data_IF_155382300620
#
_entry.id   IF_155382300620
#
_cell.length_a   1.000
_cell.length_b   1.000
_cell.length_c   1.000
_cell.angle_alpha   90.00
_cell.angle_beta   90.00
_cell.angle_gamma   90.00
#
_symmetry.space_group_name_H-M   'P 1'
#
loop_
_entity.id
_entity.type
_entity.pdbx_description
1 polymer ?
#
# COMPACT_ATOMS: atom_id res chain seq x y z
N UNK A 1 13.44 -0.08 8.83
CA UNK A 1 12.67 -1.49 8.80
C UNK A 1 11.64 -0.99 8.77
N UNK A 2 10.33 -1.14 8.23
CA UNK A 2 9.00 -0.53 8.11
C UNK A 2 8.25 -1.98 9.28
N UNK A 3 8.01 -1.79 10.08
CA UNK A 3 7.90 -2.35 11.32
C UNK A 3 6.39 -3.19 11.00
N UNK A 4 5.67 -3.26 10.14
CA UNK A 4 4.05 -3.13 9.98
C UNK A 4 4.17 -4.08 8.86
N UNK A 5 4.90 -4.66 7.87
CA UNK A 5 4.74 -5.45 6.90
C UNK A 5 5.60 -7.06 6.86
N UNK A 6 4.18 -6.82 8.39
CA UNK A 6 4.65 -8.54 8.19
C UNK A 6 3.60 -9.34 7.25
N UNK A 7 4.18 -10.17 6.94
CA UNK A 7 4.04 -11.17 5.68
C UNK A 7 2.42 -11.58 6.24
N UNK A 8 0.89 -11.45 5.37
CA UNK A 8 -0.21 -11.72 6.03
C UNK A 8 -0.34 -13.09 6.09
N UNK A 9 -0.63 -13.77 7.42
CA UNK A 9 -0.28 -15.32 7.58
C UNK A 9 -2.05 -16.04 7.28
N UNK A 10 -2.77 -15.27 6.53
CA UNK A 10 -4.31 -15.97 6.56
C UNK A 10 -4.15 -16.19 4.85
N UNK A 11 -4.70 -17.47 5.73
CA UNK A 11 -4.40 -18.72 3.99
C UNK A 11 -5.66 -18.72 3.16
N UNK A 12 -6.76 -18.18 3.71
CA UNK A 12 -8.11 -17.76 2.72
C UNK A 12 -8.58 -17.11 3.16
N UNK A 13 -9.37 -16.27 2.39
CA UNK A 13 -10.22 -15.30 2.67
C UNK A 13 -11.07 -14.97 3.47
N UNK A 14 -11.56 -16.15 4.72
CA UNK A 14 -12.56 -15.99 5.39
C UNK A 14 -11.44 -15.52 6.61
N UNK A 15 -10.10 -16.11 7.19
CA UNK A 15 -9.14 -16.10 7.82
C UNK A 15 -8.78 -14.41 8.00
N UNK A 16 -8.67 -13.97 6.60
CA UNK A 16 -8.09 -12.56 5.71
C UNK A 16 -9.57 -11.61 6.33
N UNK A 17 -10.65 -11.60 6.40
CA UNK A 17 -12.11 -11.03 6.93
C UNK A 17 -11.77 -11.04 8.82
N UNK A 18 -11.33 -12.20 8.98
CA UNK A 18 -11.03 -12.38 10.82
C UNK A 18 -10.12 -11.49 10.88
N UNK A 19 -9.14 -11.61 10.38
CA UNK A 19 -8.22 -11.30 11.27
C UNK A 19 -8.20 -9.31 11.43
N UNK A 20 -9.17 -8.85 10.65
CA UNK A 20 -9.73 -7.43 10.43
C UNK A 20 -8.72 -6.65 9.50
N UNK A 21 -8.23 -7.60 8.50
CA UNK A 21 -7.74 -6.43 7.55
C UNK A 21 -8.94 -6.23 6.50
N UNK A 22 -8.44 -4.17 6.15
CA UNK A 22 -8.81 -3.69 5.84
C UNK A 22 -8.54 -3.27 4.11
N UNK A 23 -8.87 -2.85 3.31
CA UNK A 23 -8.43 -2.25 2.03
C UNK A 23 -8.60 -1.04 2.24
N UNK A 24 -7.11 -0.75 1.57
CA UNK A 24 -6.88 1.01 1.58
C UNK A 24 -6.25 1.40 0.02
N UNK A 25 -6.79 2.76 -0.49
CA UNK A 25 -6.26 3.44 -1.19
C UNK A 25 -4.75 3.67 -0.85
N UNK A 26 -3.86 3.75 -1.92
CA UNK A 26 -2.68 3.90 -1.85
C UNK A 26 -2.33 5.10 -1.11
N UNK A 27 -3.12 6.08 -1.03
CA UNK A 27 -2.86 7.38 -1.06
C UNK A 27 -3.32 7.33 0.70
N UNK A 28 -4.20 6.71 0.97
CA UNK A 28 -4.45 6.40 2.70
C UNK A 28 -3.51 5.83 2.74
N UNK A 29 -3.25 4.31 3.00
CA UNK A 29 -1.66 3.90 2.97
C UNK A 29 -0.26 4.32 3.15
N UNK A 30 0.02 5.30 2.34
CA UNK A 30 1.33 6.29 2.23
C UNK A 30 0.68 6.99 3.50
N UNK A 31 -0.49 7.62 3.72
CA UNK A 31 -0.58 8.46 5.01
C UNK A 31 -0.70 8.40 6.23
N UNK A 32 -1.34 6.99 6.28
CA UNK A 32 -1.54 6.18 7.55
C UNK A 32 0.77 5.68 8.30
N UNK A 33 1.17 5.25 7.45
CA UNK A 33 2.65 4.70 7.37
C UNK A 33 3.15 5.93 7.47
N UNK A 34 3.31 6.93 6.90
CA UNK A 34 4.24 8.50 7.04
C UNK A 34 3.99 8.97 8.36
N UNK A 35 2.58 9.29 8.67
CA UNK A 35 2.27 9.31 10.17
C UNK A 35 2.75 8.85 10.88
N UNK A 36 2.38 6.80 10.97
CA UNK A 36 3.54 6.21 11.78
C UNK A 36 4.85 6.66 12.08
N UNK A 37 5.70 6.73 11.01
CA UNK A 37 7.38 6.95 10.74
C UNK A 37 7.30 8.39 11.34
N UNK A 38 6.70 9.30 11.03
CA UNK A 38 6.97 10.90 11.87
C UNK A 38 6.07 10.61 13.36
N UNK A 39 5.74 10.19 13.79
CA UNK A 39 5.46 9.52 15.36
C UNK A 39 6.91 8.66 15.90
N UNK A 40 7.28 7.61 15.05
CA UNK A 40 8.22 6.88 15.64
C UNK A 40 9.32 8.38 15.78
N UNK A 41 9.44 9.30 14.76
CA UNK A 41 11.06 9.82 14.62
C UNK A 41 11.71 9.20 14.07
N UNK A 42 11.30 8.21 13.24
CA UNK A 42 12.39 8.12 11.68
C UNK A 42 12.65 8.92 10.80
N UNK A 43 14.18 8.75 10.30
CA UNK A 43 14.31 9.85 8.98
C UNK A 43 13.04 9.04 7.77
N UNK A 44 12.64 10.46 7.55
CA UNK A 44 11.08 10.72 6.36
C UNK A 44 12.16 10.28 5.04
N UNK A 45 12.99 10.79 5.13
CA UNK A 45 13.81 11.07 3.46
C UNK A 45 15.25 11.11 3.69
N UNK A 46 15.91 10.22 3.92
CA UNK A 46 17.40 9.90 4.70
C UNK A 46 18.34 9.84 3.14
N UNK A 47 19.04 11.20 2.85
CA UNK A 47 19.91 10.99 2.04
C UNK A 47 19.67 12.08 0.74
N UNK A 48 18.50 13.02 0.87
CA UNK A 48 18.32 13.64 0.32
C UNK A 48 18.73 15.13 1.62
N UNK A 49 19.52 15.70 1.34
CA UNK A 49 20.45 16.99 1.38
C UNK A 49 20.12 18.42 0.66
N UNK A 50 20.18 19.45 1.47
CA UNK A 50 19.33 20.89 1.06
C UNK A 50 18.21 20.57 0.42
N UNK A 51 17.34 20.30 0.66
CA UNK A 51 15.96 20.61 0.76
C UNK A 51 14.62 20.06 1.86
N UNK A 52 15.72 20.67 2.65
CA UNK A 52 14.93 20.32 4.41
C UNK A 52 13.77 21.81 4.90
N UNK A 53 14.35 22.71 4.25
CA UNK A 53 13.85 24.11 4.51
C UNK A 53 13.21 24.30 2.77
N UNK A 54 12.82 24.01 1.98
CA UNK A 54 12.41 23.96 1.12
C UNK A 54 11.03 23.08 0.81
N UNK A 55 11.75 21.92 -0.04
CA UNK A 55 10.76 21.15 -0.53
C UNK A 55 10.15 19.85 0.33
N UNK A 56 10.75 19.61 1.01
CA UNK A 56 10.64 18.38 2.00
C UNK A 56 9.32 18.87 2.82
N UNK A 57 9.46 20.03 3.46
CA UNK A 57 8.22 20.24 4.13
C UNK A 57 6.85 20.69 3.31
N UNK A 58 7.00 21.14 2.00
CA UNK A 58 5.55 21.05 0.83
C UNK A 58 4.98 19.50 1.04
N UNK A 59 5.98 18.11 0.88
CA UNK A 59 5.92 16.99 0.54
C UNK A 59 4.95 16.33 1.69
N UNK A 60 5.67 17.24 2.88
CA UNK A 60 5.16 16.14 4.44
C UNK A 60 3.79 16.68 4.32
N UNK A 61 3.84 17.96 4.23
CA UNK A 61 2.00 18.95 4.18
C UNK A 61 1.24 17.81 3.05
N UNK A 62 1.38 17.54 1.62
CA UNK A 62 1.20 16.68 0.80
C UNK A 62 0.70 15.56 1.29
N UNK A 63 1.54 14.74 2.26
CA UNK A 63 1.14 13.51 2.11
C UNK A 63 0.09 13.02 3.33
N UNK A 64 0.55 14.59 4.17
CA UNK A 64 -0.46 14.39 5.60
C UNK A 64 -1.62 14.82 4.95
N UNK A 65 -2.16 15.42 3.54
CA UNK A 65 -3.25 15.96 3.20
C UNK A 65 -4.08 14.76 2.13
N UNK A 66 -3.22 13.78 1.93
CA UNK A 66 -3.29 13.08 0.92
C UNK A 66 -3.52 13.65 -0.94
N UNK A 67 -2.98 14.51 -0.89
CA UNK A 67 -2.77 15.76 -1.77
C UNK A 67 -1.75 15.16 -3.38
N UNK A 68 -2.77 15.49 -4.03
CA UNK A 68 -1.79 14.72 -5.30
C UNK A 68 -0.39 16.06 -5.31
N UNK A 69 0.75 15.57 -6.24
CA UNK A 69 2.16 16.30 -5.95
C UNK A 69 2.82 15.77 -7.51
N UNK A 70 3.36 17.35 -7.95
CA UNK A 70 3.46 18.02 -9.59
C UNK A 70 5.23 17.82 -9.09
N UNK A 71 5.99 17.04 -9.40
CA UNK A 71 7.23 17.52 -9.35
C UNK A 71 8.09 18.49 -10.38
N UNK A 72 7.93 19.60 -10.20
CA UNK A 72 8.86 20.64 -11.41
C UNK A 72 10.12 20.90 -11.07
N UNK A 73 11.23 21.25 -12.27
CA UNK A 73 12.56 21.96 -11.90
C UNK A 73 13.32 21.44 -12.72
N UNK A 74 14.95 22.24 -12.69
CA UNK A 74 15.94 21.32 -13.51
C UNK A 74 15.95 20.17 -13.46
N UNK A 75 16.89 19.89 -14.89
CA UNK A 75 18.01 18.65 -14.68
C UNK A 75 18.94 18.54 -13.03
N UNK A 76 19.07 16.88 -12.96
CA UNK A 76 19.86 16.94 -11.73
C UNK A 76 19.32 17.71 -9.82
N UNK A 77 17.74 18.31 -10.07
CA UNK A 77 17.55 18.76 -8.70
C UNK A 77 16.63 17.34 -7.76
N UNK A 78 17.36 16.48 -7.74
CA UNK A 78 16.43 15.33 -7.06
C UNK A 78 15.28 14.97 -6.86
N UNK A 79 14.41 15.37 -8.06
CA UNK A 79 12.97 14.76 -8.35
C UNK A 79 12.87 13.00 -8.19
N UNK A 80 13.55 12.70 -9.12
CA UNK A 80 13.72 11.00 -9.02
C UNK A 80 14.15 10.38 -8.22
N UNK A 81 15.09 11.05 -7.18
CA UNK A 81 15.63 10.50 -5.98
C UNK A 81 14.35 10.24 -5.19
N UNK A 82 13.79 11.55 -4.54
CA UNK A 82 12.53 11.37 -3.65
C UNK A 82 11.53 10.98 -4.37
N UNK A 83 10.81 10.84 -5.63
CA UNK A 83 9.75 10.24 -6.10
C UNK A 83 9.81 8.53 -5.76
N UNK A 84 11.21 8.09 -5.25
CA UNK A 84 11.50 6.85 -4.94
C UNK A 84 11.67 6.18 -3.52
N UNK A 85 11.54 7.26 -2.99
CA UNK A 85 11.62 7.55 -0.98
C UNK A 85 10.23 7.00 -0.98
N UNK A 86 9.07 8.04 -1.58
CA UNK A 86 7.79 7.64 -1.48
C UNK A 86 7.09 6.10 -1.13
N UNK A 87 8.00 5.46 -2.24
CA UNK A 87 7.85 3.57 -2.03
C UNK A 87 7.98 3.58 0.06
N UNK A 88 8.94 3.86 0.48
CA UNK A 88 9.21 3.69 1.43
C UNK A 88 7.98 3.52 2.71
N UNK A 89 6.41 4.59 1.92
CA UNK A 89 5.75 4.80 3.05
C UNK A 89 4.74 3.94 2.30
N UNK A 90 4.96 2.71 1.54
CA UNK A 90 4.19 1.32 1.05
C UNK A 90 4.71 0.66 1.95
N UNK A 91 3.04 -0.14 2.04
CA UNK A 91 3.63 -1.85 2.38
C UNK A 91 4.18 -2.53 1.54
N UNK A 92 4.86 -3.42 2.54
CA UNK A 92 5.94 -4.69 1.47
C UNK A 92 5.37 -5.63 1.31
N UNK A 93 4.09 -5.79 1.73
CA UNK A 93 3.16 -7.12 1.46
C UNK A 93 1.50 -6.74 1.39
N UNK A 94 1.18 -6.87 0.20
CA UNK A 94 -0.30 -7.05 0.15
C UNK A 94 -1.25 -8.12 -0.38
N UNK A 95 -2.18 -8.95 0.40
CA UNK A 95 -2.75 -10.13 -0.22
C UNK A 95 -3.44 -9.83 -1.06
N UNK A 96 -3.41 -11.20 -1.83
CA UNK A 96 -4.64 -11.17 -3.10
C UNK A 96 -4.57 -12.70 -3.32
N UNK A 97 -5.85 -12.70 -4.68
CA UNK A 97 -6.17 -13.98 -4.46
C UNK A 97 -5.35 -14.75 -5.51
N UNK A 98 -4.87 -15.73 -5.41
CA UNK A 98 -4.54 -16.55 -5.84
C UNK A 98 -5.64 -17.82 -6.19
N UNK A 99 -5.81 -17.31 -7.58
CA UNK A 99 -6.91 -18.16 -8.82
C UNK A 99 -6.55 -18.08 -10.23
N UNK A 100 -6.61 -19.52 -10.97
CA UNK A 100 -6.51 -19.22 -12.38
C UNK A 100 -7.43 -18.51 -13.02
N UNK A 101 -8.68 -18.55 -12.78
CA UNK A 101 -9.54 -17.59 -13.39
C UNK A 101 -9.49 -15.86 -13.36
N UNK A 102 -8.80 -15.79 -12.26
CA UNK A 102 -7.91 -14.02 -12.22
C UNK A 102 -6.74 -13.52 -13.04
N UNK A 103 -7.05 -12.61 -14.06
CA UNK A 103 -5.88 -12.22 -14.65
C UNK A 103 -4.95 -11.59 -14.19
N UNK A 104 -5.09 -11.03 -13.04
CA UNK A 104 -4.54 -10.21 -12.54
C UNK A 104 -4.70 -10.38 -11.10
N UNK A 105 -3.68 -9.65 -10.11
CA UNK A 105 -3.67 -9.57 -8.24
C UNK A 105 -4.82 -8.70 -8.10
N UNK A 106 -5.39 -8.85 -7.54
CA UNK A 106 -6.42 -7.65 -7.16
C UNK A 106 -6.66 -7.56 -5.46
N UNK A 107 -7.28 -6.44 -5.26
CA UNK A 107 -7.88 -6.14 -4.12
C UNK A 107 -8.94 -7.73 -3.65
N UNK A 108 -8.87 -8.59 -2.36
CA UNK A 108 -9.17 -9.35 -2.37
C UNK A 108 -10.68 -9.52 -1.69
N UNK A 109 -11.11 -8.19 -1.14
CA UNK A 109 -11.74 -8.00 -0.53
C UNK A 109 -13.29 -6.76 -1.41
N UNK A 110 -12.20 -6.09 -2.79
CA UNK A 110 -13.32 -5.55 -3.52
C UNK A 110 -12.60 -6.02 -4.98
N UNK A 111 -12.76 -6.70 -5.54
CA UNK A 111 -12.61 -7.10 -7.09
C UNK A 111 -13.29 -6.96 -7.81
N UNK A 112 -13.21 -5.89 -9.00
CA UNK A 112 -13.87 -5.38 -10.08
C UNK A 112 -14.19 -6.54 -11.25
N UNK A 113 -13.14 -7.80 -10.91
CA UNK A 113 -13.40 -8.73 -12.39
C UNK A 113 -15.25 -9.37 -12.48
N UNK A 114 -15.43 -9.35 -13.30
CA UNK A 114 -16.83 -10.67 -13.43
C UNK A 114 -16.62 -11.64 -13.04
N UNK A 115 -15.44 -12.67 -13.19
CA UNK A 115 -15.38 -13.91 -12.83
C UNK A 115 -15.66 -14.15 -11.57
N UNK A 116 -15.21 -13.25 -10.55
CA UNK A 116 -15.54 -13.10 -9.11
C UNK A 116 -16.84 -12.47 -8.30
N UNK A 117 -17.16 -11.79 -8.92
CA UNK A 117 -18.36 -11.87 -8.93
C UNK A 117 -19.61 -12.54 -8.55
N UNK A 118 -19.22 -13.32 -9.99
CA UNK A 118 -20.11 -14.59 -10.25
C UNK A 118 -19.52 -15.67 -9.38
N UNK A 119 -18.38 -15.91 -8.64
CA UNK A 119 -17.76 -17.08 -7.96
C UNK A 119 -18.53 -16.62 -6.06
N UNK A 120 -18.17 -15.77 -5.21
CA UNK A 120 -18.05 -15.75 -4.56
C UNK A 120 -19.89 -15.86 -4.33
N UNK A 121 -20.83 -15.50 -4.42
CA UNK A 121 -22.27 -15.75 -4.02
C UNK A 121 -22.34 -17.11 -4.45
N UNK A 122 -21.46 -18.10 -4.92
CA UNK A 122 -21.73 -19.34 -5.13
C UNK A 122 -21.39 -20.35 -4.40
N UNK A 123 -20.34 -19.69 -3.54
CA UNK A 123 -19.09 -20.18 -2.86
C UNK A 123 -19.70 -20.03 -1.45
N UNK A 124 -20.26 -18.58 -0.72
CA UNK A 124 -20.83 -18.08 0.35
C UNK A 124 -21.23 -19.15 1.51
N UNK A 125 -20.19 -19.75 2.37
CA UNK A 125 -20.85 -20.79 3.18
C UNK A 125 -20.22 -21.89 3.58
N UNK A 126 -18.99 -21.87 2.62
CA UNK A 126 -17.89 -23.38 1.94
C UNK A 126 -16.54 -22.63 2.82
N UNK A 127 -15.63 -23.11 3.22
CA UNK A 127 -14.11 -22.70 3.60
C UNK A 127 -13.97 -22.61 2.14
N UNK A 128 -13.49 -21.06 1.94
CA UNK A 128 -13.18 -21.34 0.46
C UNK A 128 -11.55 -21.89 0.24
N UNK A 129 -11.70 -22.65 -1.12
CA UNK A 129 -10.60 -23.08 -0.97
C UNK A 129 -9.74 -22.33 -1.76
N UNK A 130 -9.26 -21.27 -2.14
CA UNK A 130 -8.39 -20.25 -2.75
C UNK A 130 -7.45 -19.92 -1.45
N UNK A 131 -6.35 -19.77 -1.87
CA UNK A 131 -4.78 -19.89 -1.30
C UNK A 131 -5.01 -18.48 -1.46
N UNK A 132 -4.68 -17.49 -0.44
CA UNK A 132 -4.15 -15.79 -0.25
C UNK A 132 -2.69 -16.35 -0.33
N UNK A 133 -2.22 -15.53 -1.39
CA UNK A 133 -0.63 -15.55 -1.19
C UNK A 133 -0.33 -13.65 -0.90
N UNK A 134 0.52 -13.44 -0.26
CA UNK A 134 1.21 -12.19 0.03
C UNK A 134 2.24 -11.97 -1.28
N UNK A 135 2.22 -10.85 -2.06
CA UNK A 135 3.38 -10.28 -2.94
C UNK A 135 3.61 -8.89 -2.38
#
# INVERSE_FOLDING_TARGET
>A
MNVVSECPHASTLSELRESGWVSKSVKQEMQDNFVRMLESGEPLFPGIVGYEDTVIPEINLALLAGHDMLFLGEKGQAKSRIMRMLTRFLDEWVPYIDHPDLPVHEDPRETHLRGWQTFVPRHAGRPDPHRLVAS
#
